data_IF_448806305255
#
_entry.id   IF_448806305255
#
_cell.length_a   1.000
_cell.length_b   1.000
_cell.length_c   1.000
_cell.angle_alpha   90.00
_cell.angle_beta   90.00
_cell.angle_gamma   90.00
#
_symmetry.space_group_name_H-M   'P 1'
#
loop_
_entity.id
_entity.type
_entity.pdbx_description
1 polymer ?
#
# COMPACT_ATOMS: atom_id res chain seq x y z
N UNK A 1 -13.14 -5.26 4.95
CA UNK A 1 -12.82 -4.35 4.26
C UNK A 1 -12.48 -2.62 4.02
N UNK A 2 -13.05 -1.85 4.43
CA UNK A 2 -13.10 -1.05 4.95
C UNK A 2 -12.05 -0.92 6.21
N UNK A 3 -12.80 -1.70 7.41
CA UNK A 3 -11.86 -2.71 8.63
C UNK A 3 -10.90 -3.17 8.18
N UNK A 4 -10.28 -3.65 7.00
CA UNK A 4 -9.08 -4.43 6.23
C UNK A 4 -8.17 -3.28 6.21
N UNK A 5 -8.52 -2.56 5.60
CA UNK A 5 -7.84 -1.77 5.07
C UNK A 5 -7.32 -0.40 6.53
N UNK A 6 -8.15 -0.33 7.20
CA UNK A 6 -8.12 0.47 8.69
C UNK A 6 -7.03 -0.73 9.75
N UNK A 7 -7.67 -1.99 9.59
CA UNK A 7 -6.22 -2.89 10.27
C UNK A 7 -4.99 -2.86 9.89
N UNK A 8 -4.96 -2.68 8.16
CA UNK A 8 -3.53 -2.17 8.04
C UNK A 8 -2.79 -0.96 8.18
N UNK A 9 -3.02 0.04 8.48
CA UNK A 9 -3.12 1.51 8.90
C UNK A 9 -2.59 1.12 10.36
N UNK A 10 -3.85 0.11 11.45
CA UNK A 10 -3.73 0.14 12.87
C UNK A 10 -2.16 -0.67 13.15
N UNK A 11 -1.74 -2.17 12.33
CA UNK A 11 -0.37 -2.65 12.59
C UNK A 11 0.46 -1.52 12.30
N UNK A 12 0.30 -1.07 10.93
CA UNK A 12 1.56 -0.05 10.75
C UNK A 12 2.20 0.76 11.32
N UNK A 13 0.83 1.58 12.16
CA UNK A 13 1.25 2.29 12.47
C UNK A 13 1.97 2.63 14.70
N UNK A 14 1.80 1.23 14.78
CA UNK A 14 3.13 0.28 15.82
C UNK A 14 4.55 0.32 14.89
N UNK A 15 4.73 0.34 13.75
CA UNK A 15 5.91 -0.36 13.59
C UNK A 15 6.78 0.98 12.96
N UNK A 16 6.14 1.89 13.08
CA UNK A 16 6.88 3.27 12.42
C UNK A 16 7.38 3.16 10.78
N UNK A 17 7.33 1.96 10.07
CA UNK A 17 7.95 1.90 8.90
C UNK A 17 7.04 0.54 8.05
N UNK A 18 7.30 0.53 6.64
CA UNK A 18 5.79 -0.66 5.61
C UNK A 18 7.25 -1.38 6.32
N UNK A 19 6.80 -3.06 7.28
CA UNK A 19 7.33 -4.25 7.02
C UNK A 19 7.00 -5.43 6.14
N UNK A 20 7.86 -6.03 6.08
CA UNK A 20 7.22 -7.61 5.27
C UNK A 20 6.71 -8.20 5.69
N UNK A 21 6.90 -8.50 7.05
CA UNK A 21 5.81 -9.07 8.22
C UNK A 21 4.62 -9.07 8.59
N UNK A 22 3.60 -8.33 7.29
CA UNK A 22 2.10 -8.26 7.81
C UNK A 22 1.59 -9.48 7.91
N UNK A 23 0.22 -9.60 8.66
CA UNK A 23 -0.12 -10.88 8.65
C UNK A 23 -0.47 -11.37 7.37
N UNK A 24 -0.40 -12.39 6.86
CA UNK A 24 -0.31 -13.15 5.54
C UNK A 24 -1.87 -13.31 5.20
N UNK A 25 -2.71 -13.49 5.64
CA UNK A 25 -4.29 -13.04 4.89
C UNK A 25 -4.74 -11.88 4.42
N UNK A 26 -4.46 -10.96 5.19
CA UNK A 26 -4.35 -9.51 4.59
C UNK A 26 -3.70 -9.33 3.29
N UNK A 27 -2.92 -9.73 2.78
CA UNK A 27 -2.38 -10.74 1.59
C UNK A 27 -3.58 -11.06 1.05
N UNK A 28 -4.45 -11.69 1.11
CA UNK A 28 -5.38 -12.49 0.33
C UNK A 28 -6.49 -12.16 0.23
N UNK A 29 -6.47 -10.53 0.21
CA UNK A 29 -7.98 -9.98 -0.08
C UNK A 29 -7.32 -9.34 -1.40
N UNK A 30 -7.97 -8.83 -2.45
CA UNK A 30 -7.92 -8.01 -3.70
C UNK A 30 -7.95 -6.90 -3.55
N UNK A 31 -7.54 -6.15 -2.72
CA UNK A 31 -7.47 -4.30 -2.70
C UNK A 31 -7.55 -3.38 -3.82
N UNK A 32 -6.79 -3.87 -4.90
CA UNK A 32 -6.52 -3.45 -5.91
C UNK A 32 -8.21 -3.24 -6.68
N UNK A 33 -8.82 -4.11 -6.75
CA UNK A 33 -9.91 -4.11 -6.94
C UNK A 33 -10.94 -2.84 -6.92
N UNK A 34 -10.33 -2.24 -5.66
CA UNK A 34 -11.49 -1.39 -4.73
C UNK A 34 -11.35 -0.06 -6.04
N UNK A 35 -10.05 0.01 -6.89
CA UNK A 35 -9.60 1.09 -7.41
C UNK A 35 -10.05 1.55 -8.64
N UNK A 36 -11.10 0.44 -8.89
CA UNK A 36 -11.95 0.28 -9.86
C UNK A 36 -13.37 0.73 -9.37
N UNK A 37 -13.59 1.03 -8.65
CA UNK A 37 -15.01 1.76 -7.78
C UNK A 37 -15.19 2.87 -8.40
N UNK A 38 -16.33 3.34 -8.81
CA UNK A 38 -16.74 5.27 -9.04
C UNK A 38 -16.50 5.68 -7.86
N UNK A 39 -16.94 5.07 -6.71
CA UNK A 39 -17.09 5.95 -5.76
C UNK A 39 -16.30 5.38 -4.38
N UNK A 40 -14.99 5.98 -4.24
CA UNK A 40 -14.14 5.44 -3.53
C UNK A 40 -13.74 7.24 -2.61
N UNK A 41 -13.55 6.41 -1.35
CA UNK A 41 -12.59 7.59 -0.57
C UNK A 41 -11.55 7.40 -0.88
N UNK A 42 -10.18 8.91 -0.41
CA UNK A 42 -8.94 8.94 -0.92
C UNK A 42 -8.11 7.98 -0.01
N UNK A 43 -8.93 7.86 1.52
CA UNK A 43 -8.05 7.00 2.44
C UNK A 43 -8.14 5.44 1.78
N UNK A 44 -9.48 5.05 1.35
CA UNK A 44 -9.05 4.00 0.53
C UNK A 44 -8.24 3.58 -0.39
N UNK A 45 -8.07 4.73 -1.13
CA UNK A 45 -7.09 4.47 -2.79
C UNK A 45 -5.67 4.39 -1.99
N UNK A 46 -5.66 5.14 -0.96
CA UNK A 46 -4.02 5.45 -0.52
C UNK A 46 -4.01 4.03 0.24
N UNK A 47 -4.92 3.28 1.05
CA UNK A 47 -4.61 2.01 1.51
C UNK A 47 -4.31 1.18 0.09
N UNK A 48 -4.95 1.09 -0.90
CA UNK A 48 -5.04 -0.05 -1.67
C UNK A 48 -4.04 -0.15 -2.29
N UNK A 49 -2.97 1.15 -2.80
CA UNK A 49 -1.94 0.77 -3.14
C UNK A 49 -0.91 0.67 -2.32
N UNK A 50 -0.81 1.29 -1.01
CA UNK A 50 0.39 1.05 0.16
C UNK A 50 0.15 -0.34 0.35
N UNK A 51 -1.12 -0.85 0.15
CA UNK A 51 -1.32 -2.91 0.48
C UNK A 51 -0.47 -3.68 -1.17
N UNK A 52 -0.87 -3.01 -2.05
CA UNK A 52 -0.13 -3.31 -3.34
C UNK A 52 1.69 -2.62 -3.06
N UNK A 53 1.89 -1.79 -2.74
CA UNK A 53 3.29 -1.44 -2.71
C UNK A 53 3.97 -2.53 -1.75
N UNK A 54 3.39 -2.74 -0.26
CA UNK A 54 3.83 -3.84 0.45
C UNK A 54 3.91 -5.60 0.02
N UNK A 55 2.70 -5.78 -0.71
CA UNK A 55 2.76 -7.10 -1.05
C UNK A 55 3.60 -7.24 -2.47
N UNK A 56 3.85 -6.05 -3.33
CA UNK A 56 5.12 -6.30 -4.43
C UNK A 56 6.17 -6.35 -3.70
N UNK A 57 6.65 -5.89 -2.52
CA UNK A 57 7.77 -5.63 -2.30
C UNK A 57 8.14 -6.94 -1.04
N UNK A 58 7.08 -7.81 -0.65
CA UNK A 58 7.00 -9.05 0.01
C UNK A 58 7.56 -10.11 -0.84
N UNK A 59 6.80 -10.08 -2.52
CA UNK A 59 6.96 -10.85 -3.83
C UNK A 59 8.05 -10.46 -3.80
N UNK A 60 8.64 -9.49 -4.14
CA UNK A 60 10.46 -9.32 -4.68
C UNK A 60 11.13 -9.69 -3.59
N UNK A 61 10.93 -9.93 -2.29
CA UNK A 61 12.29 -10.03 -1.20
C UNK A 61 12.01 -11.53 -1.65
N UNK A 62 11.36 -12.39 -2.34
CA UNK A 62 11.05 -13.67 -1.89
C UNK A 62 10.43 -14.07 -0.28
N UNK A 63 9.60 -13.12 0.37
CA UNK A 63 9.33 -13.32 1.96
C UNK A 63 7.85 -14.29 1.84
N UNK A 64 7.20 -13.98 0.90
CA UNK A 64 5.63 -15.32 0.54
C UNK A 64 5.59 -14.73 -0.99
N UNK A 65 3.91 -15.43 -0.47
CA UNK A 65 3.31 -15.97 -2.38
C UNK A 65 2.30 -14.46 -1.76
N UNK A 66 2.61 -12.87 -1.93
CA UNK A 66 1.54 -12.58 -1.45
C UNK A 66 0.23 -12.37 -2.61
N UNK A 67 1.10 -12.31 -3.65
CA UNK A 67 0.75 -11.94 -5.27
C UNK A 67 0.33 -13.08 -5.64
N UNK A 68 1.61 -13.85 -6.07
CA UNK A 68 1.73 -15.03 -6.92
C UNK A 68 0.72 -14.92 -8.27
N UNK A 69 -0.09 -15.81 -8.76
CA UNK A 69 -0.96 -15.52 -9.94
C UNK A 69 -1.71 -14.35 -10.64
N UNK A 70 -1.84 -13.54 -9.08
CA UNK A 70 -2.90 -12.48 -9.14
C UNK A 70 -1.69 -10.99 -9.25
N UNK A 71 -0.56 -11.49 -9.60
CA UNK A 71 0.52 -10.36 -9.45
C UNK A 71 0.19 -9.23 -10.93
N UNK A 72 -0.10 -10.18 -12.09
CA UNK A 72 -0.96 -9.31 -13.75
C UNK A 72 -2.34 -9.17 -13.13
N UNK A 73 -3.09 -9.56 -12.61
CA UNK A 73 -4.59 -8.96 -12.45
C UNK A 73 -4.29 -7.08 -11.26
N UNK A 74 -3.14 -7.32 -10.01
CA UNK A 74 -2.84 -6.39 -9.57
C UNK A 74 -2.04 -5.20 -10.32
N UNK A 75 -1.36 -5.74 -10.72
CA UNK A 75 -0.61 -4.14 -11.74
C UNK A 75 -1.39 -4.05 -12.82
N UNK A 76 -2.53 -4.64 -13.38
CA UNK A 76 -3.07 -3.98 -14.10
C UNK A 76 -4.08 -2.89 -14.10
N UNK A 77 -4.52 -3.37 -12.67
CA UNK A 77 -5.57 -2.44 -12.03
C UNK A 77 -4.70 -1.11 -11.33
N UNK A 78 -3.84 -1.21 -10.72
CA UNK A 78 -2.98 -0.04 -10.58
C UNK A 78 -2.76 1.04 -11.41
N UNK A 79 -2.11 -0.19 -13.26
CA UNK A 79 -1.82 0.86 -14.53
C UNK A 79 -3.39 1.92 -14.86
N UNK A 80 -4.47 1.28 -14.76
CA UNK A 80 -5.76 1.69 -14.79
C UNK A 80 -6.08 2.77 -13.81
N UNK A 81 -5.36 2.51 -12.55
CA UNK A 81 -5.94 3.61 -11.99
C UNK A 81 -5.22 5.14 -12.34
N UNK A 82 -5.92 6.11 -12.18
CA UNK A 82 -5.69 7.80 -12.22
C UNK A 82 -5.89 8.16 -11.08
N UNK A 83 -4.78 8.80 -10.62
CA UNK A 83 -4.25 9.30 -9.33
C UNK A 83 -5.10 10.93 -9.40
N UNK A 84 -5.61 11.65 -8.05
CA UNK A 84 -6.36 12.68 -8.64
C UNK A 84 -5.15 14.11 -7.36
N UNK A 85 -4.00 13.15 -7.29
CA UNK A 85 -2.76 14.90 -6.58
C UNK A 85 -1.57 13.68 -6.91
N UNK A 86 -0.52 14.65 -6.14
CA UNK A 86 0.96 13.90 -6.38
C UNK A 86 0.91 13.01 -5.58
N UNK A 87 0.47 12.60 -4.46
CA UNK A 87 0.55 12.34 -3.49
C UNK A 87 0.02 10.45 -3.79
N UNK A 88 -0.65 10.48 -4.33
CA UNK A 88 -1.89 9.21 -4.56
C UNK A 88 -0.71 9.28 -6.29
N UNK A 89 -0.84 10.15 -6.74
CA UNK A 89 0.67 9.24 -8.06
C UNK A 89 2.01 8.89 -7.91
N UNK A 90 2.99 9.72 -6.68
CA UNK A 90 3.28 9.01 -5.95
C UNK A 90 3.40 7.58 -5.64
N UNK A 91 2.59 7.21 -4.99
CA UNK A 91 2.23 6.28 -4.07
C UNK A 91 1.74 5.00 -5.31
N UNK A 92 1.14 5.31 -6.35
CA UNK A 92 0.84 4.36 -7.59
C UNK A 92 1.99 4.06 -8.07
N UNK A 93 3.26 5.06 -8.22
CA UNK A 93 4.18 4.64 -8.72
C UNK A 93 5.05 3.65 -8.03
N UNK A 94 5.17 4.26 -7.01
CA UNK A 94 5.71 3.29 -6.08
C UNK A 94 5.42 1.75 -6.24
N UNK A 95 4.06 2.03 -5.77
CA UNK A 95 3.41 0.49 -6.21
C UNK A 95 3.80 -0.56 -7.63
N UNK A 96 4.02 0.11 -8.23
CA UNK A 96 4.24 -0.83 -9.82
C UNK A 96 5.63 -0.73 -9.98
N UNK A 97 6.32 -0.02 -9.71
CA UNK A 97 8.20 0.19 -9.22
C UNK A 97 8.03 -1.67 -8.71
N UNK A 98 7.17 -1.43 -7.43
CA UNK A 98 7.17 -2.95 -6.54
C UNK A 98 6.62 -4.62 -6.96
N UNK A 99 6.02 -3.96 -7.93
CA UNK A 99 5.00 -5.40 -8.88
C UNK A 99 6.12 -5.70 -10.00
N UNK A 100 6.65 -4.73 -10.31
CA UNK A 100 7.86 -5.03 -11.80
C UNK A 100 8.53 -5.80 -11.22
N UNK A 101 9.17 -5.08 -9.93
CA UNK A 101 10.61 -5.79 -9.54
C UNK A 101 10.12 -7.69 -9.25
N UNK A 102 8.90 -7.48 -8.46
CA UNK A 102 8.29 -9.18 -8.31
C UNK A 102 7.96 -9.82 -9.45
N UNK A 103 7.63 -8.67 -11.01
CA UNK A 103 7.09 -9.64 -12.17
C UNK A 103 8.93 -9.76 -12.44
N UNK A 104 9.70 -9.69 -11.84
CA UNK A 104 10.74 -10.07 -12.94
C UNK A 104 11.19 -11.93 -12.01
N UNK A 105 11.80 -12.52 -12.80
CA UNK A 105 12.00 -14.32 -11.90
C UNK A 105 13.51 -13.41 -11.18
N UNK A 106 13.14 -14.33 -9.93
CA UNK A 106 14.72 -13.54 -9.03
C UNK A 106 15.77 -14.18 -9.01
N UNK A 107 16.19 -14.96 -10.12
CA UNK A 107 17.57 -15.35 -10.84
C UNK A 107 18.00 -13.74 -11.44
N UNK A 108 17.22 -12.98 -11.83
CA UNK A 108 17.40 -11.71 -12.46
C UNK A 108 17.24 -10.29 -12.04
N UNK A 109 16.17 -10.73 -10.67
CA UNK A 109 15.98 -9.44 -10.09
C UNK A 109 16.99 -8.83 -9.48
N UNK A 110 16.70 -7.33 -9.58
CA UNK A 110 17.80 -6.11 -9.36
C UNK A 110 17.54 -5.80 -6.80
N UNK A 111 18.29 -6.79 -6.24
CA UNK A 111 18.15 -6.81 -5.06
C UNK A 111 18.50 -5.43 -4.48
N UNK A 112 19.30 -4.25 -5.37
CA UNK A 112 20.11 -3.18 -4.86
C UNK A 112 18.68 -2.25 -5.49
N UNK A 113 18.02 -2.57 -6.71
CA UNK A 113 16.96 -1.46 -6.87
C UNK A 113 15.71 -2.14 -6.28
N UNK A 114 15.49 -3.15 -5.24
CA UNK A 114 14.73 -3.03 -4.59
C UNK A 114 14.66 -2.38 -2.85
N UNK A 115 16.43 -2.43 -2.45
CA UNK A 115 16.80 -2.17 -1.30
C UNK A 115 16.68 -0.62 -1.37
N UNK A 116 16.85 0.12 -2.99
CA UNK A 116 16.85 1.52 -2.90
C UNK A 116 15.31 1.94 -2.52
N UNK A 117 14.20 1.30 -3.59
CA UNK A 117 13.06 1.43 -3.14
C UNK A 117 12.61 1.24 -1.85
N UNK A 118 12.62 0.46 -1.24
CA UNK A 118 12.01 0.38 0.07
C UNK A 118 12.74 1.59 0.92
N UNK A 119 14.05 1.55 1.01
CA UNK A 119 14.73 2.77 1.43
C UNK A 119 14.37 4.37 1.50
N UNK A 120 13.96 4.27 -0.05
CA UNK A 120 13.33 5.86 -0.24
C UNK A 120 11.66 6.06 -0.45
N UNK A 121 10.91 5.18 -0.11
CA UNK A 121 9.47 4.94 0.27
C UNK A 121 8.77 4.55 0.87
N UNK A 122 9.28 3.65 1.56
CA UNK A 122 8.74 3.34 3.20
C UNK A 122 8.54 3.86 3.84
N UNK A 123 9.60 5.27 4.54
CA UNK A 123 9.45 6.03 5.32
C UNK A 123 8.48 7.67 5.24
N UNK A 124 8.51 7.39 3.68
CA UNK A 124 7.53 8.86 3.10
C UNK A 124 5.80 7.83 3.32
N UNK A 125 5.91 6.72 2.49
CA UNK A 125 4.36 6.13 2.68
C UNK A 125 4.13 5.95 3.81
N UNK A 126 4.76 6.16 5.36
CA UNK A 126 4.34 5.80 6.71
C UNK A 126 4.14 6.88 6.94
N UNK A 127 4.24 8.42 7.08
CA UNK A 127 4.47 9.38 7.38
C UNK A 127 3.46 10.00 6.40
N UNK A 128 3.04 9.99 5.17
CA UNK A 128 2.13 10.74 4.24
C UNK A 128 0.81 9.98 4.04
N UNK A 129 1.27 8.71 4.61
CA UNK A 129 -0.40 7.44 4.18
C UNK A 129 -0.68 7.19 5.70
N UNK A 130 0.01 6.24 6.33
CA UNK A 130 -0.19 5.75 7.85
C UNK A 130 -0.78 7.10 8.53
N UNK A 131 0.52 7.23 8.60
CA UNK A 131 0.56 8.75 9.79
C UNK A 131 -0.58 9.51 10.10
N UNK A 132 -1.01 9.92 9.04
CA UNK A 132 -1.65 11.10 8.14
C UNK A 132 -2.79 10.02 8.45
N UNK A 133 -3.50 9.16 7.88
CA UNK A 133 -4.74 8.89 8.29
C UNK A 133 -5.31 8.51 10.06
N UNK A 134 -4.20 8.32 10.99
CA UNK A 134 -4.82 8.99 12.11
C UNK A 134 -4.60 10.03 12.95
N UNK A 135 -3.53 10.95 11.88
CA UNK A 135 -4.27 12.53 12.92
C UNK A 135 -5.24 12.98 12.00
N UNK A 136 -6.12 12.73 10.54
CA UNK A 136 -7.06 13.37 10.18
C UNK A 136 -8.44 12.62 10.94
N UNK A 137 -7.91 11.50 11.47
CA UNK A 137 -8.99 10.33 12.08
C UNK A 137 -9.52 11.75 13.41
N UNK A 138 -8.00 11.31 14.11
CA UNK A 138 -8.12 12.29 15.41
C UNK A 138 -8.85 13.17 15.87
N UNK A 139 -8.58 14.41 14.49
CA UNK A 139 -8.71 15.31 14.68
C UNK A 139 -10.53 15.56 14.23
N UNK A 140 -10.90 14.43 13.64
CA UNK A 140 -12.31 14.86 13.40
C UNK A 140 -13.11 14.12 14.66
N UNK A 141 -12.73 13.24 15.42
CA UNK A 141 -13.11 12.68 16.53
C UNK A 141 -13.37 14.18 18.11
N UNK A 142 -12.02 14.79 17.89
CA UNK A 142 -11.66 15.53 18.52
C UNK A 142 -12.84 17.09 18.54
N UNK A 143 -12.93 16.95 17.24
CA UNK A 143 -14.21 18.19 16.73
C UNK A 143 -15.29 17.68 17.24
N UNK A 144 -15.59 16.02 16.95
CA UNK A 144 -17.02 15.67 17.40
C UNK A 144 -17.14 15.73 18.98
N UNK A 145 -16.39 15.87 19.70
CA UNK A 145 -16.55 16.02 21.04
C UNK A 145 -16.37 17.31 21.74
N UNK A 146 -15.38 18.30 21.17
CA UNK A 146 -15.23 19.55 21.47
C UNK A 146 -16.83 20.49 21.08
N UNK A 147 -17.59 20.21 20.03
CA UNK A 147 -18.76 20.53 19.42
C UNK A 147 -19.84 20.57 20.65
N UNK A 148 -20.04 20.14 21.65
CA UNK A 148 -21.05 19.43 22.79
C UNK A 148 -20.68 20.44 23.96
#
# INVERSE_FOLDING_TARGET
MARDIAYFFHEQAEYGFLFDDLEHWMFETPYWLYLALDERDEHVERGCLALAYAMGCCEAGGVGIALGERLAECRAAIVAFTPHGDDLARLRDAALEALELAATPNETRDSDRLTALVSRETEWIHGAVVRRYFEEHAARILHAVGSK
#
